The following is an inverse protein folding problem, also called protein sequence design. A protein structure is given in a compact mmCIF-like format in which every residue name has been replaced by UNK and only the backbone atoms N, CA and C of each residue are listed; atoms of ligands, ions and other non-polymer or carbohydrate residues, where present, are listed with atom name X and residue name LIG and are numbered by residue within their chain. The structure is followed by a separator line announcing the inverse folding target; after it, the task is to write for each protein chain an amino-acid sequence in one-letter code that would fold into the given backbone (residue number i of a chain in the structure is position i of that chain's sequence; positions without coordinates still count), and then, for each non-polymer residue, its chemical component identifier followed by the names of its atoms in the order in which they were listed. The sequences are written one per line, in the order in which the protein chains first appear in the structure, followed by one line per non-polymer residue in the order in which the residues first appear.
data_IF_163240375181
#
_entry.id   IF_163240375181
#
_cell.length_a   1.000
_cell.length_b   1.000
_cell.length_c   1.000
_cell.angle_alpha   90.00
_cell.angle_beta   90.00
_cell.angle_gamma   90.00
#
_symmetry.space_group_name_H-M   'P 1'
#
loop_
_entity.id
_entity.type
_entity.pdbx_description
1 polymer ?
#
# COMPACT_ATOMS: atom_id res chain seq x y z
N UNK A 1 18.44 6.98 -2.97
CA UNK A 1 17.27 7.07 -3.91
C UNK A 1 16.02 7.48 -3.60
N UNK A 2 14.86 6.97 -4.59
CA UNK A 2 13.83 8.34 -4.27
C UNK A 2 12.50 7.81 -4.80
N UNK A 3 12.00 7.56 -4.27
CA UNK A 3 10.22 6.99 -4.60
C UNK A 3 9.01 8.13 -4.68
N UNK A 4 8.53 7.70 -5.73
CA UNK A 4 7.15 8.56 -6.27
C UNK A 4 6.49 9.13 -4.67
N UNK A 5 6.37 8.26 -4.02
CA UNK A 5 5.75 9.13 -2.77
C UNK A 5 6.25 8.59 -1.67
N UNK A 6 6.25 8.96 -0.49
CA UNK A 6 6.40 8.70 0.71
C UNK A 6 5.01 8.45 1.44
N UNK A 7 4.12 8.71 1.01
CA UNK A 7 2.51 8.48 1.37
C UNK A 7 1.47 8.06 0.59
N UNK A 8 0.89 6.80 0.94
CA UNK A 8 0.01 5.98 0.19
C UNK A 8 -1.19 5.25 0.94
N UNK A 9 -2.28 4.89 0.66
CA UNK A 9 -3.82 4.48 1.43
C UNK A 9 -3.58 3.26 0.69
N UNK A 10 -4.05 2.51 1.34
CA UNK A 10 -4.55 1.45 1.07
C UNK A 10 -6.18 0.32 1.86
N UNK A 11 -6.97 0.04 1.39
CA UNK A 11 -7.75 -0.76 1.93
C UNK A 11 -7.21 -1.94 2.34
N UNK A 12 -7.64 -2.33 3.92
CA UNK A 12 -6.90 -4.18 4.25
C UNK A 12 -7.60 -4.99 3.07
N UNK A 13 -6.63 -5.65 2.71
CA UNK A 13 -6.96 -7.01 1.66
C UNK A 13 -6.97 -6.28 0.09
N UNK A 14 -5.74 -5.32 -0.10
CA UNK A 14 -5.93 -4.38 -1.45
C UNK A 14 -4.32 -4.35 -1.77
N UNK A 15 -4.56 -3.79 -2.69
CA UNK A 15 -2.92 -3.80 -3.33
C UNK A 15 -2.69 -2.17 -4.04
N UNK A 16 -1.66 -1.41 -3.53
CA UNK A 16 -1.28 -0.30 -3.76
C UNK A 16 0.47 -0.40 -4.59
N UNK A 17 0.45 0.91 -5.40
CA UNK A 17 1.70 0.72 -6.87
C UNK A 17 2.29 2.27 -6.88
N UNK A 18 3.87 1.63 -6.47
CA UNK A 18 4.29 3.02 -6.38
C UNK A 18 5.86 2.86 -7.20
N UNK A 19 6.16 3.66 -7.49
CA UNK A 19 7.82 3.42 -8.23
C UNK A 19 8.19 3.77 -7.68
N UNK A 20 10.26 3.83 -7.86
CA UNK A 20 11.37 3.89 -7.09
C UNK A 20 12.02 4.31 -8.43
N UNK A 21 12.85 5.48 -8.14
CA UNK A 21 14.06 5.55 -8.24
C UNK A 21 15.23 5.55 -8.16
N UNK A 22 16.06 4.75 -8.37
CA UNK A 22 17.66 4.00 -8.43
C UNK A 22 18.61 5.09 -8.92
N UNK A 23 19.67 5.90 -8.68
CA UNK A 23 20.55 6.51 -9.55
C UNK A 23 21.87 5.94 -8.83
N UNK A 24 22.68 5.36 -9.81
CA UNK A 24 24.34 5.48 -9.73
C UNK A 24 24.51 6.74 -9.12
N UNK A 25 25.36 7.36 -7.84
CA UNK A 25 25.60 8.31 -7.63
C UNK A 25 27.12 8.38 -7.48
N UNK A 26 28.07 7.33 -7.78
CA UNK A 26 29.19 6.86 -7.70
C UNK A 26 30.01 6.94 -9.02
N UNK A 27 31.26 6.98 -8.93
CA UNK A 27 31.72 7.65 -10.21
C UNK A 27 32.41 6.26 -11.37
N UNK A 28 31.63 5.11 -11.01
CA UNK A 28 31.92 3.75 -11.11
C UNK A 28 30.42 3.29 -11.73
N UNK A 29 30.69 1.91 -12.88
CA UNK A 29 29.14 1.27 -12.68
C UNK A 29 29.08 0.28 -11.87
N UNK A 30 27.62 0.10 -11.23
CA UNK A 30 27.16 -0.70 -10.56
C UNK A 30 27.01 -2.10 -10.95
N UNK A 31 26.30 -3.01 -10.97
CA UNK A 31 25.98 -4.14 -11.43
C UNK A 31 25.19 -4.95 -10.07
N UNK A 32 23.96 -5.76 -10.94
CA UNK A 32 23.14 -6.44 -9.82
C UNK A 32 22.28 -5.71 -9.00
N UNK A 33 21.48 -4.69 -9.86
CA UNK A 33 20.92 -3.63 -9.18
C UNK A 33 19.53 -4.49 -8.69
N UNK A 34 19.09 -4.33 -7.47
CA UNK A 34 17.84 -4.94 -7.00
C UNK A 34 17.37 -3.84 -5.90
N UNK A 35 16.02 -4.12 -5.44
CA UNK A 35 15.60 -3.44 -4.40
C UNK A 35 14.96 -4.70 -3.68
N UNK A 36 14.92 -4.46 -2.23
CA UNK A 36 14.75 -4.98 -0.81
C UNK A 36 13.37 -3.74 -0.20
N UNK A 37 12.61 -4.55 0.31
CA UNK A 37 11.02 -4.05 0.99
C UNK A 37 11.03 -4.53 2.35
N UNK A 38 11.47 -3.92 3.81
CA UNK A 38 11.41 -4.64 4.52
C UNK A 38 9.76 -4.29 5.11
N UNK A 39 8.45 -5.07 4.74
CA UNK A 39 7.40 -4.90 5.19
C UNK A 39 7.22 -6.09 6.45
N UNK A 40 5.64 -5.40 7.24
CA UNK A 40 5.29 -6.28 8.12
C UNK A 40 5.12 -7.47 7.56
N UNK A 41 4.68 -8.37 8.86
CA UNK A 41 4.41 -9.84 9.36
C UNK A 41 3.23 -10.29 7.84
N UNK A 42 3.47 -11.09 7.15
CA UNK A 42 2.19 -11.53 6.34
C UNK A 42 1.96 -10.84 5.19
N UNK A 43 2.95 -9.16 4.74
CA UNK A 43 2.66 -8.87 3.40
C UNK A 43 3.05 -9.33 2.35
N UNK A 44 2.61 -8.79 1.22
CA UNK A 44 3.29 -9.30 0.38
C UNK A 44 3.72 -8.12 -0.93
N UNK A 45 4.94 -8.43 -1.37
CA UNK A 45 5.46 -7.46 -2.22
C UNK A 45 6.12 -7.67 -3.58
N UNK A 46 5.83 -7.32 -4.53
CA UNK A 46 6.11 -7.40 -6.08
C UNK A 46 7.03 -6.44 -6.75
N UNK A 47 8.16 -6.60 -6.70
CA UNK A 47 9.32 -5.54 -7.82
C UNK A 47 9.39 -5.64 -9.19
N UNK A 48 8.82 -5.12 -10.18
CA UNK A 48 9.32 -5.14 -11.61
C UNK A 48 9.97 -4.41 -11.70
N UNK A 49 11.31 -4.77 -12.64
CA UNK A 49 11.96 -5.77 -12.97
C UNK A 49 12.52 -6.11 -11.46
N UNK A 50 12.89 -7.37 -11.17
CA UNK A 50 13.70 -7.84 -10.16
C UNK A 50 14.97 -7.79 -9.70
N UNK A 51 15.81 -7.45 -11.14
CA UNK A 51 16.42 -6.74 -11.19
C UNK A 51 17.35 -6.49 -12.52
N UNK A 52 18.34 -5.34 -11.65
CA UNK A 52 19.10 -4.46 -13.54
C UNK A 52 20.63 -4.90 -12.76
N UNK A 53 20.46 -4.94 -14.39
CA UNK A 53 22.19 -5.55 -14.59
C UNK A 53 23.34 -4.80 -14.22
N UNK A 54 23.45 -3.06 -14.90
CA UNK A 54 24.05 -2.32 -14.81
C UNK A 54 23.52 -0.78 -14.75
N UNK A 55 24.51 -0.17 -14.04
CA UNK A 55 24.04 1.63 -14.01
C UNK A 55 24.93 1.77 -14.05
N UNK A 56 25.32 2.93 -15.11
CA UNK A 56 26.66 3.47 -15.58
C UNK A 56 27.03 4.64 -13.89
N UNK A 57 27.61 5.40 -14.37
CA UNK A 57 28.05 6.89 -13.41
C UNK A 57 26.97 7.32 -13.31
N UNK A 58 25.92 8.14 -12.77
CA UNK A 58 25.28 8.95 -12.81
C UNK A 58 23.26 8.87 -13.57
N UNK A 59 23.77 7.16 -14.07
CA UNK A 59 22.25 6.68 -14.83
C UNK A 59 21.66 6.39 -13.29
N UNK A 60 19.94 6.68 -13.86
CA UNK A 60 19.06 6.24 -13.39
C UNK A 60 18.11 5.44 -13.55
N UNK A 61 17.52 4.51 -12.79
CA UNK A 61 16.46 3.32 -12.92
C UNK A 61 15.46 3.12 -12.30
N UNK A 62 13.95 2.68 -13.07
CA UNK A 62 12.71 3.05 -12.18
C UNK A 62 12.30 2.00 -12.46
N UNK A 63 12.04 1.31 -10.67
CA UNK A 63 11.50 0.45 -10.39
C UNK A 63 9.84 0.63 -10.11
N UNK A 64 9.07 -0.82 -10.36
CA UNK A 64 7.54 -0.67 -10.23
C UNK A 64 7.52 -1.54 -8.87
N UNK A 65 7.18 -1.18 -7.62
CA UNK A 65 6.52 -1.69 -6.79
C UNK A 65 5.28 -2.18 -6.33
N UNK A 66 4.22 -2.94 -5.90
CA UNK A 66 2.82 -3.20 -5.61
C UNK A 66 3.27 -3.85 -4.38
N UNK A 67 2.51 -3.47 -3.35
CA UNK A 67 2.25 -4.19 -2.23
C UNK A 67 1.03 -4.41 -1.75
N UNK A 68 0.76 -5.58 -1.24
CA UNK A 68 -0.20 -6.54 -1.10
C UNK A 68 -0.70 -6.76 0.43
N UNK A 69 -1.86 -5.94 0.85
CA UNK A 69 -1.98 -6.03 2.55
C UNK A 69 -2.87 -7.56 2.54
N UNK A 70 -2.69 -8.16 4.06
CA UNK A 70 -3.90 -9.26 3.92
C UNK A 70 -5.40 -8.26 4.20
N UNK A 71 -6.43 -9.25 3.79
CA UNK A 71 -7.63 -8.71 4.56
C UNK A 71 -7.98 -8.62 5.79
N UNK A 72 -7.35 -9.27 6.80
CA UNK A 72 -7.65 -9.05 8.41
C UNK A 72 -6.03 -7.84 8.67
N UNK A 73 -5.75 -6.98 7.83
CA UNK A 73 -4.85 -6.01 8.10
C UNK A 73 -5.61 -5.41 8.95
N UNK A 74 -5.04 -4.71 10.03
CA UNK A 74 -5.58 -4.01 11.22
C UNK A 74 -5.30 -2.28 10.53
N UNK A 75 -6.35 -1.30 10.44
CA UNK A 75 -6.68 -0.01 10.16
C UNK A 75 -5.41 0.48 10.55
N UNK A 76 -4.10 1.20 10.02
CA UNK A 76 -3.43 1.88 11.04
C UNK A 76 -2.64 2.33 9.83
N UNK A 77 -1.17 3.35 10.31
CA UNK A 77 -0.61 3.44 9.87
C UNK A 77 0.87 2.46 9.72
N UNK A 78 1.18 2.53 8.85
CA UNK A 78 2.67 0.94 8.57
C UNK A 78 3.80 2.10 7.96
N UNK A 79 4.97 2.06 8.27
CA UNK A 79 6.34 2.64 7.89
C UNK A 79 6.89 0.79 7.36
N UNK A 80 6.77 0.97 5.91
CA UNK A 80 7.92 0.19 5.18
C UNK A 80 9.14 0.84 4.78
N UNK A 81 10.47 0.09 5.08
CA UNK A 81 11.67 0.56 4.29
C UNK A 81 12.04 0.08 3.43
N UNK A 82 12.65 0.69 2.02
CA UNK A 82 13.18 0.99 0.97
C UNK A 82 14.50 0.98 1.34
N UNK A 83 15.41 -0.48 0.36
CA UNK A 83 16.79 0.09 0.81
C UNK A 83 17.15 -0.50 -1.10
N UNK A 84 17.88 0.04 -1.45
CA UNK A 84 18.23 -0.43 -2.80
C UNK A 84 19.69 -1.17 -2.53
N UNK A 85 19.64 -2.21 -3.78
CA UNK A 85 21.08 -3.24 -3.37
C UNK A 85 21.71 -3.30 -4.55
N UNK A 86 23.32 -3.76 -4.41
CA UNK A 86 23.65 -4.12 -5.50
C UNK A 86 25.11 -5.02 -5.41
N UNK A 87 26.18 -5.70 -5.91
CA UNK A 87 26.69 -6.04 -5.27
C UNK A 87 28.05 -5.63 -5.05
N UNK A 88 28.09 -4.21 -4.92
CA UNK A 88 29.39 -3.49 -4.44
C UNK A 88 28.59 -2.64 -3.57
N UNK A 89 27.68 -2.03 -3.46
CA UNK A 89 27.08 -0.78 -2.34
C UNK A 89 25.34 -1.06 -1.65
N UNK A 90 25.22 -0.43 -0.50
CA UNK A 90 24.04 -0.55 -0.36
C UNK A 90 23.56 1.19 -0.58
N UNK A 91 22.32 1.41 -0.87
CA UNK A 91 21.96 2.43 -1.00
C UNK A 91 21.54 3.04 0.79
N UNK A 92 21.38 4.14 0.49
CA UNK A 92 20.32 4.79 1.97
C UNK A 92 19.06 3.87 2.24
N UNK A 93 18.17 4.08 3.77
CA UNK A 93 17.30 3.37 3.87
C UNK A 93 16.09 4.73 3.45
N UNK A 94 14.87 4.82 2.43
CA UNK A 94 13.69 5.71 2.72
C UNK A 94 12.79 4.74 3.03
N UNK A 95 11.72 5.60 3.87
CA UNK A 95 10.97 5.09 4.02
C UNK A 95 9.83 5.56 3.76
N UNK A 96 9.03 4.83 4.09
CA UNK A 96 7.52 5.12 3.01
C UNK A 96 6.42 4.76 3.89
N UNK A 97 5.01 5.65 3.77
CA UNK A 97 4.02 5.58 5.18
C UNK A 97 2.70 4.59 4.16
N UNK A 98 2.21 3.41 4.49
CA UNK A 98 1.16 2.91 4.14
C UNK A 98 0.17 3.22 4.89
N UNK A 99 -0.44 4.02 4.81
CA UNK A 99 -2.03 3.78 5.85
C UNK A 99 -3.68 2.66 5.53
N UNK A 100 -3.49 1.91 6.26
CA UNK A 100 -4.59 0.81 5.93
C UNK A 100 -5.80 1.46 6.46
N UNK A 101 -7.03 1.15 5.40
CA UNK A 101 -8.09 1.70 5.74
C UNK A 101 -9.11 0.55 6.12
N UNK A 102 -10.11 0.41 6.88
CA UNK A 102 -11.34 -0.71 7.39
C UNK A 102 -12.05 -0.47 5.94
N UNK A 103 -12.52 -1.67 5.23
CA UNK A 103 -13.88 -1.72 4.57
C UNK A 103 -14.71 -0.83 5.18
N UNK A 104 -15.45 0.00 4.37
CA UNK A 104 -16.96 0.59 4.41
C UNK A 104 -17.87 -0.24 4.85
N UNK A 105 -18.31 -1.20 3.87
CA UNK A 105 -19.13 -2.26 3.88
C UNK A 105 -20.25 -2.38 5.01
N UNK A 106 -19.55 -2.52 6.14
CA UNK A 106 -20.32 -3.11 7.55
C UNK A 106 -21.55 -1.55 7.90
N UNK A 107 -20.54 -0.26 7.46
CA UNK A 107 -21.22 0.70 7.69
C UNK A 107 -22.90 0.69 7.32
N UNK A 108 -22.37 0.58 5.66
CA UNK A 108 -23.88 0.70 4.98
C UNK A 108 -24.82 -0.44 5.45
N UNK A 109 -24.64 -1.42 5.60
CA UNK A 109 -25.80 -2.70 6.13
C UNK A 109 -26.29 -2.30 7.19
N UNK A 110 -25.25 -1.45 8.45
CA UNK A 110 -26.10 -0.84 9.43
C UNK A 110 -26.96 -0.01 9.50
N UNK A 111 -26.97 0.84 8.80
CA UNK A 111 -27.44 1.77 8.26
C UNK A 111 -28.66 1.78 7.54
N UNK A 112 -28.80 0.77 6.62
CA UNK A 112 -29.64 -0.05 5.74
C UNK A 112 -30.75 -0.69 6.87
N UNK A 113 -30.29 -1.44 7.72
CA UNK A 113 -31.14 -2.15 8.95
C UNK A 113 -31.96 -1.13 9.25
N UNK A 114 -31.19 0.09 9.83
CA UNK A 114 -31.96 0.78 10.79
C UNK A 114 -33.14 1.30 10.23
N UNK A 115 -32.33 1.77 8.82
CA UNK A 115 -33.66 2.73 7.98
C UNK A 115 -35.20 1.76 7.89
N UNK A 116 -34.80 0.58 7.59
CA UNK A 116 -35.95 -0.66 7.73
C UNK A 116 -36.48 -0.66 8.78
N UNK A 117 -36.33 -0.82 9.93
CA UNK A 117 -36.76 -0.49 11.20
C UNK A 117 -37.72 0.32 11.67
N UNK A 118 -37.17 1.67 11.08
CA UNK A 118 -37.61 2.70 11.14
C UNK A 118 -39.10 2.78 10.10
N UNK A 119 -39.31 2.17 8.78
CA UNK A 119 -40.19 2.32 7.98
C UNK A 119 -41.15 0.97 8.81
N UNK A 120 -40.77 0.09 9.09
CA UNK A 120 -41.64 -0.98 10.02
C UNK A 120 -42.11 -0.06 11.09
N UNK A 121 -42.05 0.50 11.85
CA UNK A 121 -42.41 1.22 12.99
C UNK A 121 -43.32 2.09 12.65
N UNK A 122 -43.00 3.06 11.64
CA UNK A 122 -43.85 4.25 10.94
C UNK A 122 -45.43 3.26 10.70
N UNK A 123 -45.23 2.05 9.43
CA UNK A 123 -46.27 1.38 9.21
C UNK A 123 -47.51 0.45 9.85
N UNK A 124 -46.52 0.08 11.22
CA UNK A 124 -47.36 -0.24 12.37
C UNK A 124 -47.54 1.29 12.64
N UNK A 125 -47.52 1.91 13.24
CA UNK A 125 -48.36 2.90 13.71
C UNK A 125 -49.45 3.67 12.80
N UNK A 126 -49.28 3.88 11.40
CA UNK A 126 -50.21 3.69 10.28
C UNK A 126 -51.61 2.88 10.53
N UNK A 127 -51.16 1.60 10.52
CA UNK A 127 -51.90 0.44 11.04
C UNK A 127 -52.84 0.43 11.89
N UNK A 128 -52.09 1.01 13.18
CA UNK A 128 -52.64 0.63 14.45
C UNK A 128 -53.34 1.88 14.95
N UNK A 129 -53.25 2.92 14.37
CA UNK A 129 -54.01 4.61 14.87
C UNK A 129 -55.07 4.94 14.38
N UNK A 130 -55.97 3.59 13.19
CA UNK A 130 -56.88 3.77 12.85
C UNK A 130 -57.90 2.85 13.52
N UNK A 131 -57.93 2.99 15.16
CA UNK A 131 -59.22 1.92 15.97
C UNK A 131 -59.24 3.23 16.85
#
# INVERSE_FOLDING_TARGET
MEPSTLLTSVTAGGSTTFTVKITNIGHTPVTSISLNIALPEDWESSVTPVQVDSLKPRESFTFNVAINTPEDTVAGDYLITLTGLSDQVQSDEVQVRITVTAPTSWGLIGLGLAVVMVIVLVLVFIKFKRR
#
